data_IF_937457070253
#
_entry.id   IF_937457070253
#
_cell.length_a   1.000
_cell.length_b   1.000
_cell.length_c   1.000
_cell.angle_alpha   90.00
_cell.angle_beta   90.00
_cell.angle_gamma   90.00
#
_symmetry.space_group_name_H-M   'P 1'
#
loop_
_entity.id
_entity.type
_entity.pdbx_description
1 polymer ?
#
# COMPACT_ATOMS: atom_id res chain seq x y z
N UNK A 1 -22.53 9.55 -7.79
CA UNK A 1 -21.66 10.02 -8.16
C UNK A 1 -20.74 11.02 -6.97
N UNK A 2 -21.34 11.80 -6.34
CA UNK A 2 -20.75 12.86 -5.51
C UNK A 2 -20.51 11.69 -4.21
N UNK A 3 -20.77 10.38 -4.48
CA UNK A 3 -20.00 9.44 -3.13
C UNK A 3 -18.66 8.79 -3.50
N UNK A 4 -18.52 9.28 -4.91
CA UNK A 4 -17.08 8.67 -6.03
C UNK A 4 -15.72 9.72 -5.48
N UNK A 5 -16.59 11.01 -5.68
CA UNK A 5 -15.33 12.00 -5.71
C UNK A 5 -14.49 12.52 -4.23
N UNK A 6 -15.29 12.13 -3.09
CA UNK A 6 -14.82 12.76 -1.97
C UNK A 6 -13.93 12.21 -1.56
N UNK A 7 -13.77 10.55 -1.54
CA UNK A 7 -12.19 9.57 -1.06
C UNK A 7 -11.36 9.86 -1.67
N UNK A 8 -11.70 9.93 -3.08
CA UNK A 8 -10.44 10.62 -4.04
C UNK A 8 -9.78 12.02 -4.26
N UNK A 9 -10.93 13.16 -3.80
CA UNK A 9 -10.72 14.29 -3.35
C UNK A 9 -9.58 14.25 -2.33
N UNK A 10 -9.81 13.52 -1.44
CA UNK A 10 -9.32 13.58 0.21
C UNK A 10 -7.89 12.81 -0.38
N UNK A 11 -7.70 11.51 -0.76
CA UNK A 11 -6.29 10.86 -1.37
C UNK A 11 -5.86 12.29 -1.86
N UNK A 12 -5.92 12.81 -3.11
CA UNK A 12 -5.62 13.86 -3.44
C UNK A 12 -5.15 14.97 -3.22
N UNK A 13 -5.99 15.63 -2.45
CA UNK A 13 -5.63 16.06 -1.30
C UNK A 13 -4.32 16.02 0.03
N UNK A 14 -4.66 15.05 0.23
CA UNK A 14 -3.49 14.53 1.35
C UNK A 14 -2.11 14.70 0.04
N UNK A 15 -2.14 14.20 -1.00
CA UNK A 15 -1.01 14.21 -2.00
C UNK A 15 -0.88 15.55 -2.24
N UNK A 16 -1.74 16.30 -2.48
CA UNK A 16 -1.68 17.63 -2.89
C UNK A 16 -0.91 18.64 -1.82
N UNK A 17 -1.32 17.87 -0.78
CA UNK A 17 -0.75 18.86 0.44
C UNK A 17 0.46 18.67 1.01
N UNK A 18 1.15 17.41 0.77
CA UNK A 18 2.13 16.60 0.64
C UNK A 18 3.44 17.14 -0.10
N UNK A 19 2.45 17.57 -1.70
CA UNK A 19 3.63 18.03 -2.28
C UNK A 19 3.76 19.48 -2.15
N UNK A 20 2.66 20.32 -1.45
CA UNK A 20 2.60 21.63 -0.55
C UNK A 20 3.53 21.60 -0.03
N UNK A 21 3.35 20.73 1.02
CA UNK A 21 4.53 21.00 2.31
C UNK A 21 6.13 20.68 1.94
N UNK A 22 6.00 19.64 0.90
CA UNK A 22 7.36 19.67 0.39
C UNK A 22 8.07 21.03 -0.33
N UNK A 23 7.21 21.67 -1.18
CA UNK A 23 7.79 22.64 -1.38
C UNK A 23 7.39 24.46 -0.46
N UNK A 24 6.97 23.74 0.61
CA UNK A 24 6.84 24.98 1.48
C UNK A 24 7.98 24.79 2.15
N UNK A 25 8.35 23.69 2.24
CA UNK A 25 9.45 22.65 3.27
C UNK A 25 10.54 23.68 2.57
N UNK A 26 10.44 23.59 0.85
CA UNK A 26 11.92 24.03 0.21
C UNK A 26 12.16 25.22 0.53
N UNK A 27 10.94 26.18 0.16
CA UNK A 27 10.54 27.67 0.29
C UNK A 27 11.47 27.97 1.73
N UNK A 28 10.61 27.48 2.88
CA UNK A 28 11.59 27.88 4.34
C UNK A 28 12.96 27.32 4.57
N UNK A 29 13.91 26.22 3.86
CA UNK A 29 14.68 26.43 4.03
C UNK A 29 15.76 27.13 3.16
N UNK A 30 15.39 27.76 1.95
CA UNK A 30 15.75 28.86 1.45
C UNK A 30 15.87 29.94 2.01
N UNK A 31 15.27 30.35 2.94
CA UNK A 31 15.21 32.15 3.28
C UNK A 31 15.47 32.01 4.69
N UNK A 32 16.13 31.16 5.14
CA UNK A 32 16.83 30.98 6.28
C UNK A 32 15.78 31.84 7.68
N UNK A 33 15.08 31.39 7.95
CA UNK A 33 13.59 32.12 8.86
C UNK A 33 13.24 31.71 10.20
N UNK A 34 14.36 32.20 10.64
CA UNK A 34 14.20 31.68 12.34
C UNK A 34 12.49 31.84 12.94
N UNK A 35 12.05 30.70 13.64
CA UNK A 35 11.80 30.38 14.78
C UNK A 35 10.40 31.25 15.25
N UNK A 36 10.19 32.36 14.64
CA UNK A 36 8.97 33.94 15.03
C UNK A 36 7.87 33.33 14.79
N UNK A 37 7.42 32.83 13.57
CA UNK A 37 6.27 32.83 13.11
C UNK A 37 5.02 31.68 13.57
N UNK A 38 5.75 30.56 14.24
CA UNK A 38 4.53 29.93 15.06
C UNK A 38 3.97 30.71 16.25
N UNK A 39 3.67 31.88 16.99
CA UNK A 39 3.26 32.51 17.26
C UNK A 39 1.50 33.34 17.15
N UNK A 40 1.49 33.69 16.16
CA UNK A 40 -0.01 34.01 15.86
C UNK A 40 -0.53 33.08 14.59
N UNK A 41 -1.37 32.68 14.58
CA UNK A 41 -2.76 33.24 13.94
C UNK A 41 -3.82 32.11 14.54
N UNK A 42 -4.78 33.08 14.31
CA UNK A 42 -6.40 32.93 14.89
C UNK A 42 -7.47 32.00 13.69
N UNK A 43 -6.38 31.32 13.46
CA UNK A 43 -6.88 30.13 12.19
C UNK A 43 -7.59 28.95 12.44
N UNK A 44 -7.21 28.45 13.80
CA UNK A 44 -7.59 26.88 14.06
C UNK A 44 -9.02 27.18 14.86
N UNK A 45 -9.51 28.03 14.64
CA UNK A 45 -11.32 27.46 15.67
C UNK A 45 -12.46 28.06 14.44
N UNK A 46 -12.58 27.05 13.23
CA UNK A 46 -13.30 27.16 12.60
C UNK A 46 -14.09 25.60 11.82
N UNK A 47 -12.95 24.99 12.00
CA UNK A 47 -13.27 23.51 11.57
C UNK A 47 -13.15 22.52 12.68
N UNK A 48 -14.13 22.45 13.70
CA UNK A 48 -14.03 21.40 14.49
C UNK A 48 -15.19 21.23 14.83
N UNK A 49 -16.27 20.31 13.47
CA UNK A 49 -17.15 19.05 13.76
C UNK A 49 -16.98 18.44 12.54
N UNK A 50 -17.30 17.20 13.07
CA UNK A 50 -17.11 16.41 11.97
C UNK A 50 -15.55 15.13 11.12
N UNK A 51 -14.73 14.94 11.68
CA UNK A 51 -13.77 14.16 11.61
C UNK A 51 -13.03 13.72 12.65
N UNK A 52 -13.07 12.50 12.67
CA UNK A 52 -12.34 11.29 13.70
C UNK A 52 -11.13 10.35 13.44
N UNK A 53 -11.43 10.30 12.29
CA UNK A 53 -10.38 9.16 11.91
C UNK A 53 -8.97 9.18 11.58
N UNK A 54 -9.16 9.96 10.12
CA UNK A 54 -8.07 10.99 9.54
C UNK A 54 -7.66 11.87 10.07
N UNK A 55 -7.93 12.48 10.80
CA UNK A 55 -7.31 13.50 12.09
C UNK A 55 -6.11 12.81 13.16
N UNK A 56 -6.53 11.74 13.54
CA UNK A 56 -5.85 10.91 14.40
C UNK A 56 -4.75 10.51 13.91
N UNK A 57 -4.82 9.76 12.38
CA UNK A 57 -3.72 9.14 11.62
C UNK A 57 -2.62 10.19 11.18
N UNK A 58 -3.05 11.55 10.92
CA UNK A 58 -2.10 12.67 10.39
C UNK A 58 -1.72 13.30 11.68
N UNK A 59 -2.41 13.40 12.94
CA UNK A 59 -1.91 13.26 14.00
C UNK A 59 -0.38 12.89 14.93
N UNK A 60 -1.10 11.48 14.15
CA UNK A 60 0.04 10.60 14.88
C UNK A 60 1.76 10.66 13.69
N UNK A 61 1.39 10.84 12.71
CA UNK A 61 2.46 11.09 11.69
C UNK A 61 2.85 12.75 11.93
N UNK A 62 2.20 13.70 11.96
CA UNK A 62 3.07 14.58 12.49
C UNK A 62 3.75 14.96 14.27
N UNK A 63 3.29 14.04 15.24
CA UNK A 63 4.03 13.85 16.51
C UNK A 63 4.98 12.60 15.87
N UNK A 64 5.09 11.97 15.30
CA UNK A 64 6.10 11.20 15.10
C UNK A 64 7.52 11.56 14.03
N UNK A 65 6.70 12.85 13.28
CA UNK A 65 8.03 13.55 12.62
C UNK A 65 8.52 14.31 13.52
N UNK A 66 7.61 14.95 14.85
CA UNK A 66 8.02 16.37 15.38
C UNK A 66 9.16 15.31 16.81
N UNK A 67 8.77 13.80 17.19
CA UNK A 67 9.18 13.84 18.14
C UNK A 67 10.46 12.76 17.56
N UNK A 68 11.60 12.94 16.38
CA UNK A 68 12.47 12.21 16.15
C UNK A 68 13.40 13.69 16.11
N UNK A 69 13.12 14.72 16.58
CA UNK A 69 13.70 15.81 16.03
C UNK A 69 14.36 16.44 17.41
N UNK A 70 13.79 15.71 19.18
CA UNK A 70 14.46 15.93 20.00
C UNK A 70 14.63 14.36 20.66
N UNK A 71 16.26 14.73 21.16
CA UNK A 71 16.75 13.67 21.77
C UNK A 71 15.87 13.17 23.09
N UNK A 72 15.47 11.69 23.05
CA UNK A 72 14.92 11.07 24.29
C UNK A 72 13.57 11.04 24.39
N UNK A 73 12.86 9.61 24.37
CA UNK A 73 11.78 9.43 24.76
C UNK A 73 11.36 7.74 24.69
N UNK A 74 11.95 7.22 25.44
CA UNK A 74 11.50 5.80 25.30
C UNK A 74 10.18 5.55 25.81
N UNK A 75 8.80 6.65 26.68
CA UNK A 75 7.69 6.56 26.95
C UNK A 75 6.97 6.92 26.31
N UNK A 76 6.58 6.99 25.48
CA UNK A 76 5.77 7.57 24.34
C UNK A 76 5.01 6.30 23.68
N UNK A 77 5.43 5.43 23.63
CA UNK A 77 4.86 4.43 23.10
C UNK A 77 3.45 3.66 24.20
N UNK A 78 3.38 3.64 25.26
CA UNK A 78 2.93 2.97 26.00
C UNK A 78 1.29 3.68 26.14
N UNK A 79 1.57 5.13 26.14
CA UNK A 79 0.38 6.23 26.88
C UNK A 79 -0.61 6.13 25.43
N UNK A 80 -0.21 5.94 24.32
CA UNK A 80 -0.84 6.28 22.60
C UNK A 80 -1.95 4.45 22.65
N UNK A 81 -0.99 3.47 23.66
CA UNK A 81 -1.69 2.31 23.59
C UNK A 81 -3.27 2.10 24.70
N UNK A 82 -2.67 3.05 25.29
CA UNK A 82 -3.68 3.17 26.68
C UNK A 82 -5.20 4.03 26.98
N UNK A 83 -5.11 5.24 25.57
CA UNK A 83 -5.91 6.50 25.85
C UNK A 83 -7.12 5.78 24.21
N UNK A 84 -7.17 4.61 24.04
CA UNK A 84 -8.07 4.20 23.47
C UNK A 84 -9.26 3.60 24.28
N UNK A 85 -9.17 3.31 25.75
CA UNK A 85 -9.51 2.02 26.60
C UNK A 85 -10.06 3.26 27.65
N UNK A 86 -10.71 4.78 27.55
CA UNK A 86 -11.42 5.17 28.61
C UNK A 86 -12.65 5.90 28.30
N UNK A 87 -13.39 5.87 28.80
CA UNK A 87 -15.13 6.28 28.73
C UNK A 87 -15.71 6.54 27.71
N UNK A 88 -17.24 6.79 28.02
CA UNK A 88 -17.66 6.70 28.78
C UNK A 88 -19.58 5.94 28.08
N UNK A 89 -20.23 5.42 28.51
CA UNK A 89 -21.83 4.60 28.40
C UNK A 89 -22.56 6.30 28.22
N UNK A 90 -23.54 6.00 27.40
CA UNK A 90 -24.71 6.43 27.48
C UNK A 90 -26.40 6.04 26.60
N UNK A 91 -26.94 5.56 27.61
CA UNK A 91 -28.15 5.06 27.83
C UNK A 91 -29.05 5.85 26.59
N UNK A 92 -29.96 4.47 26.05
CA UNK A 92 -30.82 5.45 25.23
C UNK A 92 -32.31 4.13 25.41
N UNK A 93 -32.97 4.15 26.22
CA UNK A 93 -34.13 4.37 26.79
C UNK A 93 -34.79 5.23 25.98
N UNK A 94 -35.31 5.05 24.79
CA UNK A 94 -37.13 5.50 24.09
C UNK A 94 -37.42 4.28 23.45
N UNK A 95 -38.83 4.48 23.63
CA UNK A 95 -40.29 3.68 23.02
C UNK A 95 -40.39 2.86 22.06
N UNK A 96 -40.82 1.32 22.66
CA UNK A 96 -41.90 0.92 21.87
C UNK A 96 -42.63 1.35 21.27
N UNK A 97 -43.38 1.20 20.27
CA UNK A 97 -45.22 1.94 19.84
C UNK A 97 -45.85 0.36 19.94
N UNK A 98 -47.10 0.65 20.80
CA UNK A 98 -48.19 -0.44 21.34
C UNK A 98 -48.64 -0.83 19.66
N UNK A 99 -48.36 -2.70 19.87
CA UNK A 99 -49.11 -3.22 19.23
C UNK A 99 -50.70 -3.13 18.93
N UNK A 100 -50.41 -3.37 17.45
CA UNK A 100 -52.40 -3.11 16.73
C UNK A 100 -52.41 -2.46 15.43
N UNK A 101 -52.15 -1.77 14.79
CA UNK A 101 -52.07 -0.94 13.72
C UNK A 101 -51.63 -1.96 11.99
N UNK A 102 -52.29 -2.47 11.15
CA UNK A 102 -52.03 -2.95 10.59
C UNK A 102 -51.48 -1.83 9.29
N UNK A 103 -50.37 -1.66 9.15
CA UNK A 103 -50.11 -0.77 8.02
C UNK A 103 -50.24 -1.62 6.97
N UNK A 104 -51.33 -1.46 5.67
CA UNK A 104 -51.51 -2.05 4.26
C UNK A 104 -50.12 -1.28 3.46
N UNK A 105 -48.83 -1.52 3.55
CA UNK A 105 -47.70 -1.02 2.79
C UNK A 105 -48.49 -1.18 1.03
N UNK A 106 -49.16 -0.45 0.22
CA UNK A 106 -48.67 -0.82 -1.34
C UNK A 106 -47.51 -1.03 -1.63
N UNK A 107 -47.65 -2.11 -2.06
CA UNK A 107 -46.28 -2.12 -2.84
C UNK A 107 -46.79 -1.00 -4.08
N UNK A 108 -45.86 0.08 -4.13
CA UNK A 108 -45.57 1.09 -5.37
C UNK A 108 -44.45 0.44 -6.02
N UNK A 109 -44.71 -0.30 -6.97
CA UNK A 109 -43.80 -0.40 -7.85
C UNK A 109 -42.73 0.67 -8.56
N UNK A 110 -41.95 0.88 -7.89
CA UNK A 110 -40.57 1.66 -8.13
C UNK A 110 -40.14 1.46 -9.43
N UNK A 111 -39.97 1.76 -10.97
CA UNK A 111 -39.77 1.41 -11.94
C UNK A 111 -38.25 1.14 -11.54
N UNK A 112 -38.15 0.00 -11.70
CA UNK A 112 -36.29 -1.08 -11.48
C UNK A 112 -35.78 -0.35 -12.66
N UNK A 113 -34.89 1.18 -12.49
CA UNK A 113 -34.01 1.77 -13.87
C UNK A 113 -32.87 0.17 -14.26
N UNK A 114 -33.33 -0.11 -15.14
CA UNK A 114 -32.37 -0.86 -15.05
C UNK A 114 -30.19 -0.39 -15.26
N UNK A 115 -30.09 -0.93 -14.46
CA UNK A 115 -28.72 -0.72 -13.87
C UNK A 115 -27.88 -0.61 -15.29
N UNK A 116 -27.12 0.34 -15.25
CA UNK A 116 -26.26 0.60 -17.19
C UNK A 116 -25.40 -0.48 -16.59
N UNK A 117 -24.33 -0.69 -17.78
CA UNK A 117 -23.51 -1.60 -17.58
C UNK A 117 -22.34 -1.37 -16.53
N UNK A 118 -22.37 -0.11 -16.38
CA UNK A 118 -21.53 0.78 -15.57
C UNK A 118 -22.01 1.04 -14.20
N UNK A 119 -22.86 0.83 -13.88
CA UNK A 119 -23.74 0.83 -12.43
C UNK A 119 -23.30 -0.89 -11.36
N UNK A 120 -23.53 -1.96 -12.63
CA UNK A 120 -22.90 -3.37 -12.06
C UNK A 120 -21.75 -3.37 -11.45
N UNK A 121 -20.60 -2.46 -12.09
CA UNK A 121 -18.74 -2.68 -11.67
C UNK A 121 -19.08 -2.19 -10.43
N UNK A 122 -19.92 -1.20 -9.89
CA UNK A 122 -19.78 -0.71 -8.39
C UNK A 122 -20.88 -1.45 -7.38
N UNK A 123 -21.33 -2.25 -8.30
CA UNK A 123 -22.44 -3.13 -7.21
C UNK A 123 -22.01 -3.57 -5.93
N UNK A 124 -22.19 -3.76 -4.52
CA UNK A 124 -21.71 -4.42 -3.38
C UNK A 124 -21.79 -6.18 -4.05
N UNK A 125 -20.52 -6.79 -3.36
CA UNK A 125 -20.26 -8.19 -4.16
C UNK A 125 -20.51 -8.37 -5.19
N UNK A 126 -20.41 -7.52 -6.24
CA UNK A 126 -19.98 -8.32 -7.65
C UNK A 126 -18.79 -8.75 -7.35
N UNK A 127 -17.86 -8.15 -6.68
CA UNK A 127 -16.40 -8.59 -6.63
C UNK A 127 -16.45 -10.13 -5.89
N UNK A 128 -14.76 -10.26 -5.46
CA UNK A 128 -14.97 -12.06 -5.02
C UNK A 128 -14.56 -11.72 -3.64
N UNK A 129 -15.68 -11.71 -2.66
CA UNK A 129 -15.75 -11.93 -1.27
C UNK A 129 -14.62 -13.05 -0.30
N UNK A 130 -13.49 -12.48 0.43
CA UNK A 130 -12.86 -13.28 0.95
C UNK A 130 -13.83 -13.74 2.41
N UNK A 131 -13.34 -14.89 3.59
CA UNK A 131 -14.03 -15.19 4.78
C UNK A 131 -14.42 -14.21 5.48
N UNK A 132 -13.99 -13.08 5.55
CA UNK A 132 -14.14 -12.59 6.99
C UNK A 132 -15.56 -11.32 6.33
N UNK A 133 -15.81 -11.62 4.76
CA UNK A 133 -17.82 -10.80 4.79
C UNK A 133 -18.73 -11.67 5.47
N UNK A 134 -18.06 -12.81 5.67
CA UNK A 134 -19.43 -13.21 6.23
C UNK A 134 -19.93 -12.47 7.22
N UNK A 135 -21.50 -12.74 7.23
CA UNK A 135 -22.30 -11.43 8.13
C UNK A 135 -22.36 -11.42 9.41
N UNK A 136 -21.98 -12.81 9.98
CA UNK A 136 -21.64 -13.02 11.21
C UNK A 136 -20.16 -11.84 12.00
N UNK A 137 -19.52 -11.77 10.76
CA UNK A 137 -18.18 -11.00 11.03
C UNK A 137 -18.01 -9.80 10.44
N UNK A 138 -18.88 -9.31 9.97
CA UNK A 138 -19.03 -7.69 8.91
C UNK A 138 -18.80 -7.13 10.82
N UNK A 139 -17.93 -6.39 11.24
CA UNK A 139 -18.17 -5.82 12.25
C UNK A 139 -18.15 -4.12 11.77
N UNK A 140 -18.19 -3.31 10.81
CA UNK A 140 -18.57 -2.03 10.43
C UNK A 140 -19.70 -2.09 9.24
N UNK A 141 -20.23 -1.30 9.60
CA UNK A 141 -21.55 -1.31 8.50
C UNK A 141 -21.31 -0.16 7.10
N UNK A 142 -20.15 0.32 7.26
CA UNK A 142 -19.40 1.18 6.07
C UNK A 142 -18.39 0.42 5.50
N UNK A 143 -17.83 -0.58 5.85
CA UNK A 143 -16.32 -1.27 5.29
C UNK A 143 -16.99 -2.72 5.25
N UNK A 144 -16.94 -3.48 4.31
CA UNK A 144 -17.28 -4.90 3.91
C UNK A 144 -16.38 -5.82 5.05
N UNK A 145 -14.79 -5.50 4.84
CA UNK A 145 -13.91 -6.21 5.10
C UNK A 145 -13.10 -5.91 6.23
N UNK A 146 -13.38 -5.47 7.35
CA UNK A 146 -12.53 -4.62 8.05
C UNK A 146 -11.06 -4.78 8.19
N UNK A 147 -10.77 -5.60 8.76
CA UNK A 147 -8.93 -6.18 8.84
C UNK A 147 -8.46 -6.13 7.70
N UNK A 148 -9.52 -7.14 6.31
CA UNK A 148 -8.68 -6.66 5.19
C UNK A 148 -8.41 -5.45 4.53
N UNK A 149 -8.92 -4.66 5.36
CA UNK A 149 -9.43 -3.21 4.58
C UNK A 149 -7.86 -2.32 5.09
N UNK A 150 -7.33 -2.64 6.77
CA UNK A 150 -7.01 -1.46 7.29
C UNK A 150 -5.46 -2.67 7.88
N UNK A 151 -5.07 -3.73 7.17
CA UNK A 151 -3.97 -4.44 6.91
C UNK A 151 -2.96 -4.10 5.40
N UNK A 152 -3.57 -3.49 4.74
CA UNK A 152 -3.35 -2.81 3.53
C UNK A 152 -2.55 -1.73 3.96
N UNK A 153 -2.56 -1.09 5.28
CA UNK A 153 -1.73 0.22 5.73
C UNK A 153 -0.20 -0.16 5.75
N UNK A 154 0.32 -1.21 5.72
CA UNK A 154 2.23 -0.94 5.26
C UNK A 154 1.89 -1.23 4.16
N UNK A 155 1.62 -1.81 3.36
CA UNK A 155 1.99 -2.29 1.80
C UNK A 155 1.71 -0.11 1.08
N UNK A 156 0.60 0.78 1.99
CA UNK A 156 0.25 2.18 2.20
C UNK A 156 1.85 2.53 1.95
N UNK A 157 2.42 2.35 3.45
CA UNK A 157 3.45 3.47 3.88
C UNK A 157 4.68 3.13 3.63
N UNK A 158 5.11 1.98 3.93
CA UNK A 158 6.17 1.54 3.68
C UNK A 158 7.50 2.05 2.46
N UNK A 159 6.94 1.33 1.23
CA UNK A 159 7.32 1.99 -0.38
C UNK A 159 7.94 3.49 -0.08
N UNK A 160 6.73 4.51 0.35
CA UNK A 160 6.95 6.02 0.48
C UNK A 160 7.85 6.30 1.55
N UNK A 161 8.23 5.27 2.50
CA UNK A 161 9.18 5.15 3.63
C UNK A 161 10.78 5.51 3.22
N UNK A 162 10.70 4.29 2.65
CA UNK A 162 11.90 3.51 1.56
C UNK A 162 12.51 4.30 0.37
N UNK A 163 11.35 5.45 -0.80
CA UNK A 163 11.67 6.26 -1.45
C UNK A 163 12.42 7.73 -0.84
N UNK A 164 11.73 8.09 0.22
CA UNK A 164 12.00 8.84 1.18
C UNK A 164 13.09 9.17 1.81
N UNK A 165 13.94 7.58 2.20
CA UNK A 165 15.69 7.42 2.33
C UNK A 165 15.89 7.57 1.32
N UNK A 166 15.77 6.95 0.13
CA UNK A 166 16.75 7.19 -1.17
C UNK A 166 16.32 8.03 -1.69
N UNK A 167 15.92 9.39 -1.17
CA UNK A 167 15.23 10.73 -1.66
C UNK A 167 16.72 10.98 -2.81
N UNK A 168 17.85 11.25 -2.10
CA UNK A 168 18.76 11.48 -2.99
C UNK A 168 19.56 11.04 -4.07
N UNK A 169 19.84 9.40 -3.90
CA UNK A 169 19.57 8.66 -5.05
C UNK A 169 18.48 8.75 -5.99
N UNK A 170 17.44 8.59 -5.64
CA UNK A 170 16.35 8.85 -6.86
C UNK A 170 16.61 9.90 -7.52
N UNK A 171 16.92 11.36 -6.59
CA UNK A 171 16.86 12.67 -7.69
C UNK A 171 18.49 12.62 -8.62
N UNK A 172 19.36 12.38 -8.03
CA UNK A 172 20.77 12.29 -8.14
C UNK A 172 20.87 11.56 -9.54
N UNK A 173 20.57 10.25 -9.58
CA UNK A 173 20.97 8.86 -10.27
C UNK A 173 20.27 8.61 -11.19
N UNK A 174 19.19 8.27 -10.22
CA UNK A 174 18.04 6.90 -10.65
C UNK A 174 16.51 7.69 -10.69
N UNK A 175 16.01 7.79 -11.08
CA UNK A 175 14.42 8.39 -10.69
C UNK A 175 13.58 7.28 -11.02
N UNK A 176 13.52 6.48 -12.05
CA UNK A 176 12.63 5.27 -12.27
C UNK A 176 12.57 4.52 -11.11
N UNK A 177 13.72 4.36 -10.07
CA UNK A 177 13.11 3.78 -8.89
C UNK A 177 12.29 4.21 -7.99
N UNK A 178 11.50 5.72 -8.19
CA UNK A 178 10.43 5.96 -7.60
C UNK A 178 9.29 5.09 -7.60
N UNK A 179 9.08 4.93 -9.28
CA UNK A 179 7.66 4.96 -9.87
C UNK A 179 7.20 3.35 -9.45
N UNK A 180 8.13 1.88 -9.40
CA UNK A 180 7.72 1.12 -8.23
C UNK A 180 7.14 1.55 -6.87
N UNK A 181 7.90 1.75 -6.08
CA UNK A 181 7.85 2.73 -4.54
C UNK A 181 6.03 3.45 -4.93
N UNK A 182 5.87 3.96 -5.47
CA UNK A 182 4.22 4.80 -6.18
C UNK A 182 3.48 3.53 -6.32
N UNK A 183 3.81 2.76 -7.11
CA UNK A 183 3.15 1.63 -7.56
C UNK A 183 2.45 0.52 -6.56
N UNK A 184 3.31 0.20 -5.64
CA UNK A 184 3.16 -0.57 -4.50
C UNK A 184 2.09 0.37 -3.60
N UNK A 185 2.58 1.82 -3.12
CA UNK A 185 1.22 2.31 -2.62
C UNK A 185 0.05 2.37 -3.06
N UNK A 186 0.26 2.43 -4.69
CA UNK A 186 -1.24 2.78 -5.44
C UNK A 186 -1.96 1.15 -4.96
N UNK A 187 -1.17 0.19 -5.06
CA UNK A 187 -1.60 -0.99 -4.83
C UNK A 187 -1.91 -1.54 -4.03
N UNK A 188 -1.59 -0.82 -2.72
CA UNK A 188 -2.28 -1.02 -1.12
C UNK A 188 -3.45 -0.29 -1.07
N UNK A 189 -3.48 1.18 -2.14
CA UNK A 189 -4.79 1.64 -1.81
C UNK A 189 -5.78 1.35 -2.59
N UNK A 190 -5.45 0.58 -3.64
CA UNK A 190 -6.48 -0.08 -4.65
C UNK A 190 -7.31 -1.24 -3.98
N UNK A 191 -6.34 -1.96 -3.14
CA UNK A 191 -6.74 -3.12 -2.40
C UNK A 191 -7.64 -2.91 -1.18
N UNK A 192 -6.71 -1.61 -0.73
CA UNK A 192 -8.02 -1.23 0.40
C UNK A 192 -9.49 -0.78 0.03
N UNK A 193 -9.36 -0.36 -1.21
CA UNK A 193 -10.57 0.52 -1.85
C UNK A 193 -11.22 -0.77 -2.27
N UNK A 194 -10.61 -1.72 -2.79
CA UNK A 194 -11.23 -3.22 -3.09
C UNK A 194 -12.15 -3.80 -1.78
N UNK A 195 -11.79 -4.16 -0.70
CA UNK A 195 -11.97 -4.88 0.70
C UNK A 195 -13.11 -3.56 1.67
N UNK A 196 -13.18 -2.54 1.10
CA UNK A 196 -13.58 -1.60 1.57
C UNK A 196 -15.06 -1.71 1.32
N UNK A 197 -15.44 -2.10 0.15
CA UNK A 197 -16.42 -2.27 -0.95
C UNK A 197 -17.02 -3.27 -1.73
N UNK A 198 -16.16 -4.63 -1.91
CA UNK A 198 -16.10 -5.61 -2.42
C UNK A 198 -16.95 -5.60 -3.54
N UNK A 199 -16.55 -4.41 -4.67
CA UNK A 199 -16.97 -4.25 -6.11
C UNK A 199 -16.15 -4.75 -7.22
N UNK A 200 -16.64 -5.36 -8.40
CA UNK A 200 -15.77 -5.84 -9.12
C UNK A 200 -14.89 -4.46 -9.84
N UNK A 201 -15.13 -3.48 -9.37
CA UNK A 201 -14.02 -2.35 -10.19
C UNK A 201 -12.54 -2.20 -9.22
N UNK A 202 -13.03 -2.60 -7.85
CA UNK A 202 -12.22 -2.37 -6.73
C UNK A 202 -11.20 -3.89 -7.08
N UNK A 203 -12.05 -4.67 -7.38
CA UNK A 203 -11.05 -6.12 -7.51
C UNK A 203 -10.33 -5.86 -8.83
N UNK A 204 -10.75 -5.53 -9.78
CA UNK A 204 -10.33 -5.27 -10.54
C UNK A 204 -9.05 -4.26 -10.82
N UNK A 205 -8.95 -3.24 -10.10
CA UNK A 205 -8.50 -1.93 -10.05
C UNK A 205 -6.87 -2.40 -9.13
N UNK A 206 -7.51 -3.99 -7.70
CA UNK A 206 -6.33 -4.04 -7.03
C UNK A 206 -5.51 -5.04 -8.03
N UNK A 207 -6.18 -6.16 -8.67
CA UNK A 207 -4.87 -6.91 -9.28
C UNK A 207 -4.34 -6.00 -10.51
N UNK A 208 -4.79 -4.79 -11.01
CA UNK A 208 -4.23 -4.70 -12.55
C UNK A 208 -3.09 -4.22 -11.56
N UNK A 209 -3.02 -3.17 -10.69
CA UNK A 209 -2.00 -2.88 -10.09
C UNK A 209 -0.80 -3.74 -9.84
N UNK A 210 -0.89 -4.48 -9.46
CA UNK A 210 -0.13 -5.32 -9.19
C UNK A 210 0.84 -5.64 -10.91
N UNK A 211 -0.30 -5.85 -11.64
CA UNK A 211 0.40 -6.20 -13.14
C UNK A 211 1.32 -5.39 -13.20
N UNK A 212 0.66 -4.11 -13.28
CA UNK A 212 1.45 -2.87 -13.68
C UNK A 212 2.34 -2.68 -12.56
N UNK A 213 2.68 -2.99 -11.25
CA UNK A 213 3.97 -3.08 -10.71
C UNK A 213 4.97 -3.92 -11.27
N UNK A 214 4.63 -4.93 -11.39
CA UNK A 214 5.51 -6.32 -12.26
C UNK A 214 6.21 -5.43 -13.22
N UNK A 215 5.29 -5.05 -14.15
CA UNK A 215 5.91 -4.51 -15.56
C UNK A 215 7.05 -3.56 -15.19
N UNK A 216 6.64 -2.12 -14.41
CA UNK A 216 7.50 -0.89 -14.14
C UNK A 216 8.60 -1.39 -13.50
N UNK A 217 8.49 -2.22 -12.41
CA UNK A 217 9.53 -3.15 -11.81
C UNK A 217 10.68 -3.86 -13.28
N UNK A 218 10.27 -4.63 -13.76
CA UNK A 218 11.03 -4.52 -15.07
C UNK A 218 11.77 -3.86 -15.88
N UNK A 219 10.64 -2.86 -16.75
CA UNK A 219 11.53 -1.37 -16.79
C UNK A 219 12.25 -0.65 -16.06
N UNK A 220 11.72 -0.29 -14.59
CA UNK A 220 13.16 0.31 -13.91
C UNK A 220 14.88 -0.59 -13.83
N UNK A 221 14.82 -2.02 -13.70
CA UNK A 221 15.64 -2.25 -13.07
C UNK A 221 16.43 -3.30 -14.01
N UNK A 222 15.43 -3.47 -15.81
CA UNK A 222 15.87 -4.29 -16.65
C UNK A 222 17.91 -3.68 -17.06
N UNK A 223 17.80 -2.58 -17.04
CA UNK A 223 19.63 -1.79 -17.54
C UNK A 223 20.26 -2.32 -16.22
N UNK A 224 20.29 -2.76 -15.34
CA UNK A 224 20.93 -3.66 -14.26
C UNK A 224 21.20 -5.07 -14.27
N UNK A 225 19.88 -5.60 -14.73
CA UNK A 225 19.74 -6.85 -14.24
C UNK A 225 20.67 -7.14 -15.40
N UNK A 226 21.15 -8.71 -14.54
CA UNK A 226 22.48 -9.61 -14.87
C UNK A 226 21.73 -10.91 -15.65
N UNK A 227 20.57 -11.17 -15.49
CA UNK A 227 19.68 -12.56 -16.32
C UNK A 227 19.14 -11.62 -18.12
N UNK A 228 19.61 -10.49 -18.09
CA UNK A 228 18.99 -9.50 -19.41
C UNK A 228 20.36 -9.70 -20.36
N UNK A 229 20.33 -10.36 -21.59
CA UNK A 229 21.31 -10.54 -22.48
C UNK A 229 21.60 -9.16 -22.97
N UNK A 230 23.22 -8.96 -22.91
CA UNK A 230 23.85 -7.66 -23.32
C UNK A 230 23.42 -7.37 -24.65
N UNK A 231 23.28 -7.72 -25.80
CA UNK A 231 23.21 -7.87 -26.45
C UNK A 231 21.89 -7.26 -27.03
N UNK A 232 20.81 -7.41 -26.25
CA UNK A 232 19.53 -6.69 -26.63
C UNK A 232 19.14 -5.52 -25.75
N UNK A 233 20.39 -5.10 -24.64
CA UNK A 233 20.71 -3.80 -23.93
C UNK A 233 20.58 -2.28 -25.19
N UNK A 234 20.89 -2.78 -26.34
CA UNK A 234 21.23 -2.01 -27.25
C UNK A 234 19.59 -1.30 -27.39
N UNK A 235 18.84 -1.91 -27.43
CA UNK A 235 17.20 -1.38 -27.78
C UNK A 235 16.51 -1.76 -26.98
N UNK A 236 17.55 -1.42 -25.45
CA UNK A 236 16.43 -0.77 -24.32
C UNK A 236 15.28 -0.29 -24.33
N UNK A 237 14.81 1.26 -24.61
CA UNK A 237 14.26 2.21 -25.17
C UNK A 237 12.66 1.45 -25.57
N UNK A 238 12.97 0.75 -26.97
CA UNK A 238 12.81 -0.01 -27.53
C UNK A 238 11.87 -0.99 -26.71
N UNK A 239 12.26 -2.02 -26.09
CA UNK A 239 11.82 -2.96 -24.87
C UNK A 239 11.28 -2.29 -23.90
N UNK A 240 11.54 -1.32 -23.56
CA UNK A 240 10.55 -0.32 -22.43
C UNK A 240 9.54 -0.05 -22.99
N UNK A 241 9.48 1.02 -23.98
CA UNK A 241 7.90 1.16 -24.60
C UNK A 241 7.54 -0.67 -24.78
N UNK A 242 7.40 -1.46 -25.48
CA UNK A 242 7.13 -2.75 -25.75
C UNK A 242 6.05 -2.92 -24.25
N UNK A 243 7.09 -2.84 -23.36
CA UNK A 243 6.50 -3.59 -22.29
C UNK A 243 5.08 -2.68 -21.70
N UNK A 244 5.37 -1.43 -21.65
CA UNK A 244 4.24 -0.15 -21.56
C UNK A 244 3.61 -0.51 -22.42
N UNK A 245 3.09 -0.75 -23.77
CA UNK A 245 2.57 -1.05 -24.71
C UNK A 245 1.47 -2.50 -24.60
N UNK A 246 2.23 -3.55 -24.32
CA UNK A 246 1.91 -4.90 -23.70
C UNK A 246 1.01 -4.63 -22.76
N UNK A 247 1.20 -4.36 -21.72
CA UNK A 247 0.29 -3.71 -20.10
C UNK A 247 -0.55 -2.95 -20.50
N UNK A 248 -0.44 -2.29 -21.53
CA UNK A 248 -1.63 -1.67 -21.55
C UNK A 248 -2.54 -1.73 -22.51
N UNK A 249 -2.13 -2.98 -23.06
CA UNK A 249 -3.36 -3.59 -23.92
C UNK A 249 -3.75 -4.59 -23.21
N UNK A 250 -3.16 -5.91 -22.74
CA UNK A 250 -3.63 -6.26 -21.71
C UNK A 250 -4.54 -6.10 -20.79
N UNK A 251 -4.05 -4.97 -20.08
CA UNK A 251 -5.23 -4.06 -19.21
C UNK A 251 -6.52 -3.67 -20.10
N UNK A 252 -6.86 -3.11 -20.92
CA UNK A 252 -7.77 -2.93 -21.88
C UNK A 252 -8.86 -4.42 -21.99
N UNK A 253 -8.08 -4.99 -22.33
CA UNK A 253 -8.87 -6.98 -22.34
C UNK A 253 -9.25 -6.80 -20.85
N UNK A 254 -8.49 -6.61 -19.99
CA UNK A 254 -9.03 -6.75 -18.93
C UNK A 254 -10.69 -6.01 -18.45
N UNK A 255 -10.31 -4.67 -18.53
CA UNK A 255 -11.39 -4.02 -18.81
C UNK A 255 -12.85 -4.61 -19.37
N UNK A 256 -12.70 -5.30 -20.91
CA UNK A 256 -13.74 -5.74 -21.44
C UNK A 256 -14.32 -7.45 -20.42
N UNK A 257 -13.36 -7.99 -20.79
CA UNK A 257 -12.97 -9.44 -20.16
C UNK A 257 -12.71 -9.01 -18.76
N UNK A 258 -13.12 -8.90 -17.32
CA UNK A 258 -12.22 -9.09 -15.75
C UNK A 258 -11.97 -10.45 -15.62
N UNK A 259 -12.34 -11.46 -16.06
CA UNK A 259 -11.65 -12.83 -15.85
C UNK A 259 -10.38 -13.27 -16.40
N UNK A 260 -9.99 -12.41 -17.48
CA UNK A 260 -8.84 -12.51 -17.52
C UNK A 260 -7.77 -11.98 -16.72
N UNK A 261 -8.28 -11.41 -15.55
CA UNK A 261 -7.01 -10.52 -14.66
C UNK A 261 -6.09 -11.64 -14.24
N UNK A 262 -6.93 -12.61 -13.17
CA UNK A 262 -6.36 -13.37 -12.99
C UNK A 262 -5.07 -14.28 -13.87
N UNK A 263 -5.57 -14.27 -15.07
CA UNK A 263 -4.52 -15.24 -16.06
C UNK A 263 -3.41 -14.35 -16.28
N UNK A 264 -3.47 -13.45 -16.43
CA UNK A 264 -2.00 -12.27 -16.88
C UNK A 264 -1.51 -11.92 -15.63
N UNK A 265 -2.10 -11.63 -14.76
CA UNK A 265 -1.66 -11.78 -13.45
C UNK A 265 -0.33 -13.13 -12.94
N UNK A 266 -1.23 -14.02 -13.20
CA UNK A 266 -0.47 -15.41 -12.96
C UNK A 266 0.69 -15.63 -14.03
N UNK A 267 0.51 -15.42 -15.38
CA UNK A 267 1.74 -15.51 -16.60
C UNK A 267 2.39 -14.36 -16.50
N UNK A 268 2.48 -13.19 -15.58
CA UNK A 268 3.77 -12.70 -15.37
C UNK A 268 3.74 -13.08 -13.66
N UNK A 269 3.92 -13.18 -13.01
CA UNK A 269 3.75 -13.43 -11.90
C UNK A 269 5.02 -14.87 -11.33
N UNK A 270 4.50 -15.69 -12.29
CA UNK A 270 5.32 -16.89 -12.39
C UNK A 270 7.21 -16.43 -12.97
N UNK A 271 7.07 -15.98 -14.09
CA UNK A 271 8.40 -15.48 -14.79
C UNK A 271 8.97 -14.62 -13.83
N UNK A 272 8.44 -13.90 -13.44
CA UNK A 272 8.99 -12.71 -11.98
C UNK A 272 9.40 -13.06 -11.31
N UNK A 273 9.09 -14.22 -10.09
CA UNK A 273 9.79 -15.12 -9.54
C UNK A 273 11.26 -15.75 -9.67
N UNK A 274 11.27 -15.95 -11.18
CA UNK A 274 12.10 -16.81 -11.68
C UNK A 274 13.29 -15.91 -11.24
N UNK A 275 13.20 -14.73 -12.00
CA UNK A 275 14.24 -13.52 -12.24
C UNK A 275 14.49 -12.93 -10.77
N UNK A 276 13.18 -12.91 -9.83
CA UNK A 276 13.77 -12.16 -8.63
C UNK A 276 14.50 -13.15 -7.61
N UNK A 277 14.74 -14.44 -7.79
CA UNK A 277 15.15 -15.08 -7.49
C UNK A 277 16.55 -15.36 -7.85
N UNK A 278 16.95 -15.15 -9.40
CA UNK A 278 18.40 -15.42 -9.70
C UNK A 278 19.00 -13.74 -9.72
N UNK A 279 18.50 -12.57 -9.97
CA UNK A 279 18.75 -11.36 -9.68
C UNK A 279 19.18 -11.71 -8.34
N UNK A 280 18.29 -11.89 -7.20
CA UNK A 280 18.98 -11.94 -5.67
C UNK A 280 20.08 -12.48 -5.12
N UNK A 281 19.88 -14.18 -5.88
CA UNK A 281 21.11 -15.21 -5.29
C UNK A 281 22.51 -14.37 -6.06
N UNK A 282 22.53 -13.66 -7.67
CA UNK A 282 23.52 -13.43 -8.06
C UNK A 282 24.13 -11.53 -8.16
N UNK A 283 23.34 -11.12 -6.62
CA UNK A 283 23.82 -9.85 -6.60
C UNK A 283 24.62 -9.67 -6.15
N UNK A 284 25.76 -10.42 -5.79
CA UNK A 284 27.09 -10.13 -5.27
C UNK A 284 26.93 -9.43 -3.72
N UNK A 285 26.40 -9.08 -3.10
CA UNK A 285 25.87 -8.18 -2.32
C UNK A 285 24.99 -9.44 -1.08
N UNK A 286 25.41 -9.78 0.33
CA UNK A 286 25.37 -10.93 0.73
C UNK A 286 23.90 -10.11 1.97
N UNK A 287 23.48 -9.11 1.80
CA UNK A 287 22.60 -8.57 2.34
C UNK A 287 21.11 -9.02 1.53
N UNK A 288 21.65 -8.45 0.29
CA UNK A 288 20.78 -9.04 -0.80
C UNK A 288 20.29 -10.38 -1.11
N UNK A 289 21.28 -11.27 -0.95
CA UNK A 289 21.48 -12.85 -0.83
C UNK A 289 19.78 -13.58 0.04
N UNK A 290 20.72 -12.79 1.46
CA UNK A 290 20.13 -12.34 2.56
C UNK A 290 18.28 -12.42 2.17
N UNK A 291 18.06 -10.97 1.93
CA UNK A 291 16.77 -10.24 1.67
C UNK A 291 15.90 -11.62 0.88
N UNK A 292 16.49 -12.05 -0.04
CA UNK A 292 15.70 -12.99 -1.49
C UNK A 292 15.41 -14.17 -0.29
N UNK A 293 15.80 -14.88 0.23
CA UNK A 293 15.88 -16.09 1.19
C UNK A 293 14.43 -15.31 2.00
N UNK A 294 14.28 -14.24 2.69
CA UNK A 294 13.41 -13.90 3.39
C UNK A 294 12.19 -13.60 2.40
N UNK A 295 12.51 -12.59 1.60
CA UNK A 295 10.77 -12.87 0.68
C UNK A 295 10.45 -13.53 0.26
N UNK A 296 11.25 -15.21 -0.22
CA UNK A 296 10.40 -16.19 -0.63
C UNK A 296 9.88 -16.96 1.01
N UNK A 297 10.49 -16.76 1.85
CA UNK A 297 9.81 -17.38 3.14
C UNK A 297 8.22 -16.51 3.39
N UNK A 298 8.53 -15.48 3.48
CA UNK A 298 7.67 -14.44 3.68
C UNK A 298 6.65 -14.86 3.14
N UNK A 299 6.52 -14.86 1.41
CA UNK A 299 5.72 -14.71 0.37
C UNK A 299 4.96 -16.23 0.39
N UNK A 300 6.02 -17.91 0.59
CA UNK A 300 5.32 -18.63 0.90
C UNK A 300 4.35 -18.42 1.93
N UNK A 301 4.71 -18.44 2.93
CA UNK A 301 3.74 -18.25 4.56
C UNK A 301 2.54 -17.33 4.08
N UNK A 302 2.52 -16.31 3.13
CA UNK A 302 1.72 -15.06 2.96
C UNK A 302 0.58 -16.07 1.81
N UNK A 303 0.95 -16.71 0.87
CA UNK A 303 0.59 -17.84 0.16
C UNK A 303 -0.31 -18.92 0.65
N UNK A 304 0.38 -19.53 1.61
CA UNK A 304 -0.84 -20.44 2.12
C UNK A 304 -1.48 -19.76 3.10
N UNK A 305 -1.73 -19.11 3.90
CA UNK A 305 -2.78 -18.20 4.51
C UNK A 305 -4.26 -17.55 3.05
N UNK A 306 -3.57 -17.39 1.84
CA UNK A 306 -3.86 -16.59 0.77
C UNK A 306 -5.06 -17.92 0.64
N UNK A 307 -4.61 -18.98 0.29
CA UNK A 307 -4.89 -20.52 -0.06
C UNK A 307 -5.75 -21.17 1.15
N UNK A 308 -5.08 -20.81 2.64
CA UNK A 308 -6.09 -21.45 3.39
C UNK A 308 -7.61 -20.53 3.96
N UNK A 309 -7.24 -19.23 3.39
CA UNK A 309 -8.59 -18.53 3.41
C UNK A 309 -9.59 -19.17 2.66
N UNK A 310 -9.31 -19.19 1.20
CA UNK A 310 -9.83 -19.17 -0.10
C UNK A 310 -10.61 -20.89 0.23
N UNK A 311 -9.89 -21.79 0.44
CA UNK A 311 -10.26 -23.49 0.05
C UNK A 311 -10.41 -23.94 1.65
N UNK A 312 -10.64 -23.17 3.01
CA UNK A 312 -11.18 -23.87 3.96
C UNK A 312 -12.01 -22.87 4.56
N UNK A 313 -12.63 -21.75 4.27
CA UNK A 313 -13.27 -21.13 4.78
C UNK A 313 -14.36 -21.32 5.71
N UNK A 314 -15.02 -22.55 5.32
CA UNK A 314 -16.09 -23.04 6.32
C UNK A 314 -15.23 -23.47 8.19
N UNK A 315 -13.81 -24.18 7.60
CA UNK A 315 -13.50 -25.01 8.81
C UNK A 315 -12.98 -23.03 9.10
N UNK A 316 -12.31 -22.05 8.75
CA UNK A 316 -12.53 -21.14 9.44
C UNK A 316 -13.03 -20.45 10.44
N UNK A 317 -14.42 -20.13 9.84
CA UNK A 317 -15.64 -19.18 10.35
C UNK A 317 -16.27 -20.53 11.37
N UNK A 318 -15.90 -21.77 11.44
CA UNK A 318 -16.23 -22.69 12.58
C UNK A 318 -14.93 -22.53 13.71
N UNK A 319 -13.94 -21.34 13.61
CA UNK A 319 -13.06 -21.41 14.66
C UNK A 319 -12.63 -20.32 15.46
N UNK A 320 -13.85 -18.80 14.10
CA UNK A 320 -14.00 -17.88 14.90
C UNK A 320 -12.64 -17.12 14.12
N UNK A 321 -11.97 -17.77 13.08
CA UNK A 321 -10.39 -16.74 13.23
C UNK A 321 -10.49 -16.80 11.50
N UNK A 322 -11.55 -15.47 11.32
CA UNK A 322 -11.76 -15.32 9.03
C UNK A 322 -10.82 -14.71 8.55
N UNK A 323 -9.80 -14.44 9.06
CA UNK A 323 -8.76 -13.25 9.38
C UNK A 323 -7.58 -13.65 7.88
N UNK A 324 -7.58 -14.69 8.08
CA UNK A 324 -6.04 -15.32 7.17
C UNK A 324 -5.67 -14.32 5.76
N UNK A 325 -6.93 -14.48 5.08
CA UNK A 325 -6.58 -13.15 4.19
C UNK A 325 -5.88 -11.72 4.38
N UNK A 326 -6.13 -11.61 5.56
CA UNK A 326 -5.67 -9.96 6.46
C UNK A 326 -4.01 -10.39 7.18
N UNK A 327 -3.29 -11.65 7.14
CA UNK A 327 -2.60 -12.19 7.64
C UNK A 327 -1.81 -12.24 6.47
N UNK A 328 -2.31 -12.44 5.19
CA UNK A 328 -1.47 -12.64 3.57
C UNK A 328 -1.44 -10.83 3.50
N UNK A 329 -2.25 -10.32 3.76
CA UNK A 329 -1.76 -8.63 3.52
C UNK A 329 -0.76 -8.75 4.44
N UNK A 330 -0.32 -8.45 5.60
CA UNK A 330 0.56 -8.06 6.47
C UNK A 330 2.41 -8.72 5.89
N UNK A 331 2.09 -10.16 5.78
CA UNK A 331 3.32 -10.85 4.93
C UNK A 331 4.12 -10.74 3.93
N UNK A 332 2.83 -9.98 3.06
CA UNK A 332 3.15 -9.74 1.68
C UNK A 332 3.78 -8.47 1.85
N UNK A 333 2.97 -7.78 2.42
CA UNK A 333 3.13 -6.17 2.40
C UNK A 333 4.68 -6.39 2.65
N UNK A 334 5.43 -7.20 4.33
CA UNK A 334 6.36 -7.28 4.28
C UNK A 334 7.83 -7.70 3.61
N UNK A 335 7.00 -8.63 2.59
CA UNK A 335 7.83 -9.24 1.73
C UNK A 335 8.15 -8.24 0.29
N UNK A 336 7.03 -7.30 -0.25
CA UNK A 336 7.18 -6.67 -1.52
C UNK A 336 8.04 -5.82 -0.48
N UNK A 337 8.00 -4.73 0.58
CA UNK A 337 9.06 -3.96 1.07
C UNK A 337 10.59 -4.77 1.24
N UNK A 338 10.70 -5.74 1.73
CA UNK A 338 12.15 -6.25 1.57
C UNK A 338 12.70 -6.72 0.22
N UNK A 339 11.62 -6.62 -0.93
CA UNK A 339 11.90 -7.23 -2.03
C UNK A 339 12.32 -5.74 -2.77
N UNK A 340 12.06 -4.49 -2.28
CA UNK A 340 12.06 -3.42 -2.82
C UNK A 340 13.23 -2.89 -2.35
N UNK A 341 13.85 -2.93 -1.15
CA UNK A 341 14.82 -2.38 -0.34
C UNK A 341 16.18 -3.44 -1.31
N UNK A 342 16.32 -4.38 -1.77
CA UNK A 342 16.63 -5.62 -2.54
C UNK A 342 16.73 -5.19 -3.39
N UNK A 343 16.56 -5.22 -4.48
CA UNK A 343 16.60 -4.37 -5.97
C UNK A 343 16.87 -3.14 -5.81
N UNK A 344 16.69 -2.38 -4.62
CA UNK A 344 17.12 -0.62 -4.89
C UNK A 344 18.70 -1.24 -4.35
N UNK A 345 19.06 -2.20 -3.47
CA UNK A 345 20.42 -2.17 -2.94
C UNK A 345 21.69 -2.45 -4.07
N UNK A 346 20.33 -3.71 -4.77
CA UNK A 346 20.78 -4.05 -6.01
C UNK A 346 21.33 -3.00 -7.31
N UNK A 347 20.47 -1.90 -7.34
CA UNK A 347 20.67 -0.96 -8.63
C UNK A 347 21.88 0.02 -8.01
N UNK A 348 21.73 1.00 -6.53
CA UNK A 348 22.97 1.27 -6.17
C UNK A 348 24.31 0.47 -6.53
N UNK A 349 24.37 -0.71 -5.77
CA UNK A 349 25.67 -1.57 -6.07
C UNK A 349 26.12 -1.47 -7.62
N UNK A 350 25.17 -1.85 -7.98
CA UNK A 350 25.90 -2.42 -9.99
C UNK A 350 25.94 -0.94 -11.05
N UNK A 351 25.48 -0.06 -10.26
CA UNK A 351 26.00 1.43 -10.69
C UNK A 351 27.00 2.09 -10.20
N UNK A 352 27.64 1.56 -9.29
CA UNK A 352 28.72 2.25 -8.25
C UNK A 352 29.50 2.93 -9.03
N UNK A 353 29.71 2.57 -9.89
CA UNK A 353 30.41 3.39 -11.36
C UNK A 353 30.22 5.06 -11.42
N UNK A 354 28.59 5.28 -11.41
CA UNK A 354 27.73 6.56 -12.35
C UNK A 354 27.68 7.74 -10.84
N UNK A 355 27.78 7.23 -9.70
CA UNK A 355 27.27 7.71 -8.42
C UNK A 355 28.45 7.70 -7.09
N UNK A 356 28.31 8.37 -6.34
CA UNK A 356 29.32 8.49 -5.41
C UNK A 356 28.70 8.14 -3.84
N UNK A 357 27.06 7.38 -3.88
CA UNK A 357 26.89 6.81 -3.16
C UNK A 357 27.00 5.26 -2.82
N UNK A 358 27.32 4.94 -1.34
CA UNK A 358 27.10 3.87 -0.96
C UNK A 358 26.07 3.51 -0.33
N UNK A 359 25.45 2.47 -0.27
CA UNK A 359 24.65 1.78 0.35
C UNK A 359 24.42 0.46 1.51
N UNK A 360 24.23 1.04 2.85
CA UNK A 360 24.16 0.22 3.99
C UNK A 360 22.93 -0.25 4.19
N UNK A 361 22.61 -1.58 4.50
CA UNK A 361 21.43 -2.32 5.05
C UNK A 361 21.32 -2.16 7.02
N UNK A 362 20.42 -1.52 7.28
CA UNK A 362 19.91 -1.64 8.57
C UNK A 362 18.63 -2.70 9.26
N UNK A 363 18.53 -2.70 10.30
CA UNK A 363 16.79 -3.47 10.26
C UNK A 363 16.52 -3.18 11.61
N UNK A 364 15.44 -3.02 12.07
CA UNK A 364 14.66 -2.08 12.53
C UNK A 364 13.25 -3.78 13.21
N UNK A 365 12.64 -3.58 14.33
CA UNK A 365 13.32 -3.46 15.44
C UNK A 365 15.18 -3.87 15.67
N UNK A 366 15.04 -5.43 15.56
CA UNK A 366 16.47 -5.80 15.91
C UNK A 366 17.43 -5.66 14.93
N UNK A 367 18.69 -5.34 15.46
CA UNK A 367 19.68 -4.86 15.10
C UNK A 367 20.45 -5.78 14.21
N UNK A 368 20.24 -7.14 14.69
CA UNK A 368 20.94 -8.85 13.91
C UNK A 368 20.11 -9.36 12.84
N UNK A 369 18.77 -8.64 12.83
CA UNK A 369 17.81 -9.17 11.80
C UNK A 369 17.01 -10.09 12.00
N UNK A 370 15.80 -10.29 11.44
CA UNK A 370 15.29 -11.46 12.10
C UNK A 370 13.59 -10.95 10.84
N UNK A 371 13.27 -12.67 10.76
CA UNK A 371 11.79 -12.43 9.81
C UNK A 371 11.09 -11.72 9.68
N UNK A 372 10.89 -11.17 10.55
CA UNK A 372 9.83 -9.91 11.21
C UNK A 372 10.20 -8.54 11.00
N UNK A 373 11.66 -8.16 10.75
CA UNK A 373 12.26 -7.06 10.61
C UNK A 373 12.50 -6.59 9.66
N UNK A 374 12.10 -4.78 9.51
CA UNK A 374 12.39 -4.49 8.51
C UNK A 374 13.22 -3.77 8.03
N UNK A 375 14.05 -4.63 7.16
CA UNK A 375 15.48 -3.35 6.72
C UNK A 375 15.00 -2.59 5.92
N UNK A 376 16.34 -1.31 5.99
CA UNK A 376 16.05 -0.24 5.07
C UNK A 376 17.68 0.17 4.77
N UNK A 377 17.76 1.18 3.61
CA UNK A 377 18.39 1.59 3.25
C UNK A 377 19.24 2.72 3.89
N UNK A 378 20.52 2.81 4.16
CA UNK A 378 21.28 4.19 4.79
C UNK A 378 22.06 4.17 3.62
N UNK A 379 22.39 5.51 3.53
CA UNK A 379 23.08 6.60 1.70
C UNK A 379 23.91 6.62 2.78
N UNK A 380 25.54 6.40 2.24
CA UNK A 380 26.22 7.12 2.86
C UNK A 380 26.87 7.78 1.62
N UNK A 381 27.89 8.98 1.62
CA UNK A 381 28.62 8.91 -0.06
C UNK A 381 30.01 9.00 0.44
N UNK A 382 30.80 8.53 -0.75
CA UNK A 382 32.07 8.27 -0.68
C UNK A 382 32.92 9.60 -0.43
N UNK A 383 33.70 9.73 0.23
CA UNK A 383 34.68 10.58 0.06
C UNK A 383 35.93 10.49 -0.73
N UNK A 384 35.51 11.34 -2.02
CA UNK A 384 36.65 11.73 -3.14
C UNK A 384 37.56 12.18 -2.16
N UNK A 385 38.83 11.38 -2.16
CA UNK A 385 39.66 12.03 -1.08
C UNK A 385 40.95 12.55 -2.60
#
# INVERSE_FOLDING_TARGET
MQSFIYPLMVIIHAIVHAIHLDRLCRMMMRKNVSSAFFKSSTVYRHFAFSENVTFIQLNLCIRLLTAQHRKGAETALIYGFLLLYAESPQDSSALCPPEGSRFIIKETEFPVVSATAMDRWFEYESGHAWCESAYKYQTHPYVAEFANTVTNLPIIVLPMVNAMLLRQYITDVNWMIFLPHLLLTINGIASTYYHATLNLFGQLVDELSILWLINICLVAYLPVMKWYPQNLKKNLNGMRWGIVASTTFISAFCFIKPSLNAFALMSWSIPGVAVIYYEGVNAEIPEATKSTWKVFALWAMATSFWFADRLLCDFWLYLGTPYLHAIFHLLSSLAAYTLFVMFSLIDIHRRSGEHRFEAKVKHFPSANGGIFSLPYITLVERRVD
#
